data_IF_292528345335
#
_entry.id   IF_292528345335
#
_cell.length_a   1.000
_cell.length_b   1.000
_cell.length_c   1.000
_cell.angle_alpha   90.00
_cell.angle_beta   90.00
_cell.angle_gamma   90.00
#
_symmetry.space_group_name_H-M   'P 1'
#
loop_
_entity.id
_entity.type
_entity.pdbx_description
1 polymer ?
#
# COMPACT_ATOMS: atom_id res chain seq x y z
N UNK A 1 14.82 0.65 5.59
CA UNK A 1 14.30 -0.27 5.75
C UNK A 1 15.05 -1.63 4.98
N UNK A 2 15.37 -2.65 4.82
CA UNK A 2 15.73 -4.07 4.14
C UNK A 2 14.48 -3.99 3.01
N UNK A 3 15.05 -3.86 2.00
CA UNK A 3 14.28 -4.07 0.49
C UNK A 3 13.75 -5.10 1.06
N UNK A 4 13.06 -6.07 1.41
CA UNK A 4 12.39 -7.65 1.93
C UNK A 4 11.33 -6.81 3.11
N UNK A 5 11.22 -5.22 3.42
CA UNK A 5 10.18 -4.83 4.44
C UNK A 5 9.68 -3.89 3.16
N UNK A 6 10.17 -3.36 2.17
CA UNK A 6 9.43 -2.82 1.16
C UNK A 6 8.74 -3.73 0.30
N UNK A 7 9.19 -4.64 -0.15
CA UNK A 7 8.02 -5.35 -0.24
C UNK A 7 6.74 -6.13 0.33
N UNK A 8 7.17 -6.06 1.45
CA UNK A 8 5.88 -6.61 1.76
C UNK A 8 5.04 -5.45 2.38
N UNK A 9 5.64 -3.76 2.30
CA UNK A 9 4.70 -2.62 2.57
C UNK A 9 3.75 -2.86 1.26
N UNK A 10 4.27 -3.13 0.27
CA UNK A 10 3.93 -3.12 -1.03
C UNK A 10 2.62 -4.28 -0.95
N UNK A 11 2.91 -5.23 -0.54
CA UNK A 11 1.97 -6.39 -0.83
C UNK A 11 1.02 -6.32 0.51
N UNK A 12 1.11 -5.78 1.36
CA UNK A 12 0.12 -5.17 2.41
C UNK A 12 -1.15 -3.96 2.16
N UNK A 13 0.26 -3.07 1.40
CA UNK A 13 -0.82 -1.83 0.76
C UNK A 13 -2.06 -2.68 -0.42
N UNK A 14 -1.48 -3.59 -0.92
CA UNK A 14 -2.38 -4.41 -1.92
C UNK A 14 -3.38 -5.22 -1.58
N UNK A 15 -2.75 -5.98 -0.68
CA UNK A 15 -4.21 -6.74 0.08
C UNK A 15 -5.05 -5.82 0.70
N UNK A 16 -4.81 -4.67 1.21
CA UNK A 16 -5.72 -3.52 1.95
C UNK A 16 -6.95 -3.29 0.91
N UNK A 17 -6.19 -2.45 -0.21
CA UNK A 17 -6.89 -1.61 -1.37
C UNK A 17 -8.26 -3.17 -2.06
N UNK A 18 -7.25 -4.30 -1.91
CA UNK A 18 -8.16 -5.58 -2.19
C UNK A 18 -9.18 -5.67 -1.43
N UNK A 19 -9.08 -5.83 -0.25
CA UNK A 19 -9.86 -6.01 0.62
C UNK A 19 -10.91 -4.74 0.81
N UNK A 20 -10.27 -3.39 0.75
CA UNK A 20 -11.36 -1.86 0.38
C UNK A 20 -12.47 -2.22 -0.67
N UNK A 21 -12.13 -3.03 -1.82
CA UNK A 21 -12.59 -3.28 -2.97
C UNK A 21 -14.18 -4.33 -2.48
N UNK A 22 -14.13 -5.09 -1.07
CA UNK A 22 -15.38 -5.58 -0.58
C UNK A 22 -16.46 -5.18 -0.42
N UNK A 23 -17.54 -5.06 -0.66
CA UNK A 23 -18.58 -4.35 -0.11
C UNK A 23 -18.64 -4.15 1.24
N UNK A 24 -18.08 -5.35 2.08
CA UNK A 24 -18.47 -5.41 3.69
C UNK A 24 -17.16 -5.11 4.12
N UNK A 25 -16.27 -3.81 3.52
CA UNK A 25 -15.21 -3.95 4.06
C UNK A 25 -14.99 -2.86 4.99
N UNK A 26 -14.36 -2.69 5.71
CA UNK A 26 -14.57 -1.22 7.12
C UNK A 26 -13.27 -0.17 6.03
N UNK A 27 -13.86 0.28 5.12
CA UNK A 27 -13.33 1.19 3.82
C UNK A 27 -12.59 2.20 4.57
N UNK A 28 -13.00 2.95 6.20
CA UNK A 28 -12.78 3.65 7.04
C UNK A 28 -10.97 3.16 7.63
N UNK A 29 -11.10 2.64 8.15
CA UNK A 29 -10.38 1.80 8.93
C UNK A 29 -9.09 1.28 7.89
N UNK A 30 -9.63 0.84 6.20
CA UNK A 30 -8.54 0.02 5.32
C UNK A 30 -7.71 1.43 5.66
N UNK A 31 -8.57 2.64 4.53
CA UNK A 31 -7.34 3.80 4.16
C UNK A 31 -6.67 4.56 5.49
N UNK A 32 -7.31 4.59 6.78
CA UNK A 32 -6.20 4.93 7.47
C UNK A 32 -5.09 4.05 8.01
N UNK A 33 -4.79 2.88 7.48
CA UNK A 33 -4.09 1.87 7.07
C UNK A 33 -3.22 2.31 5.99
N UNK A 34 -4.02 2.58 5.16
CA UNK A 34 -3.16 2.66 3.63
C UNK A 34 -2.56 3.37 3.33
N UNK A 35 -2.70 5.04 4.51
CA UNK A 35 -2.06 6.48 4.19
C UNK A 35 -1.20 5.98 5.76
N UNK A 36 -1.30 5.30 6.41
CA UNK A 36 0.16 5.14 7.37
C UNK A 36 1.52 3.92 6.95
N UNK A 37 1.12 3.04 6.08
CA UNK A 37 1.97 2.72 4.93
C UNK A 37 2.04 2.98 4.19
N UNK A 38 1.62 4.06 3.41
CA UNK A 38 2.00 5.32 2.40
C UNK A 38 2.92 6.29 3.00
N UNK A 39 2.73 6.66 4.04
CA UNK A 39 3.87 7.59 5.14
C UNK A 39 5.53 6.83 5.24
N UNK A 40 4.69 5.88 5.87
CA UNK A 40 5.93 4.85 6.32
C UNK A 40 6.96 4.55 4.94
N UNK A 41 6.23 3.93 3.92
CA UNK A 41 6.99 4.18 2.40
C UNK A 41 7.72 5.33 2.07
N UNK A 42 6.85 6.26 2.11
CA UNK A 42 7.57 7.53 1.02
C UNK A 42 8.73 8.39 2.50
N UNK A 43 8.79 7.66 3.22
CA UNK A 43 9.56 8.28 4.45
C UNK A 43 11.36 7.70 3.87
N UNK A 44 11.17 6.12 3.75
CA UNK A 44 12.22 5.42 3.50
C UNK A 44 12.37 5.39 2.46
N UNK A 45 11.44 5.19 1.30
CA UNK A 45 12.06 5.00 0.04
C UNK A 45 11.74 6.56 -0.97
N UNK A 46 10.91 7.35 -0.22
CA UNK A 46 10.99 8.78 -1.35
C UNK A 46 10.25 8.86 -2.39
N UNK A 47 9.38 7.61 -2.69
CA UNK A 47 8.15 7.37 -3.36
C UNK A 47 6.89 6.94 -2.74
N UNK A 48 6.06 7.43 -3.50
CA UNK A 48 4.19 6.84 -3.52
C UNK A 48 4.27 5.71 -4.07
N UNK A 49 4.01 4.89 -2.50
CA UNK A 49 3.40 3.37 -2.99
C UNK A 49 2.26 3.53 -4.15
N UNK A 50 1.53 4.07 -4.42
CA UNK A 50 0.73 4.45 -4.98
C UNK A 50 1.02 4.23 -6.48
N UNK A 51 2.16 4.89 -7.11
CA UNK A 51 3.15 4.87 -8.11
C UNK A 51 3.80 3.80 -7.92
N UNK A 52 4.09 3.02 -7.68
CA UNK A 52 4.73 1.44 -7.47
C UNK A 52 3.98 0.27 -7.81
N UNK A 53 2.85 0.88 -7.40
CA UNK A 53 1.53 -0.08 -7.89
C UNK A 53 0.96 0.04 -9.12
N UNK A 54 0.63 1.44 -9.31
CA UNK A 54 0.07 1.66 -11.06
C UNK A 54 1.07 1.34 -11.75
N UNK A 55 2.21 1.49 -11.54
CA UNK A 55 3.81 0.85 -12.80
C UNK A 55 3.74 -0.74 -12.76
N UNK A 56 3.25 -1.65 -11.78
CA UNK A 56 3.19 -2.69 -11.92
C UNK A 56 1.82 -3.28 -12.40
N UNK A 57 0.91 -2.63 -12.56
CA UNK A 57 0.03 -2.83 -13.35
C UNK A 57 -0.21 -2.66 -15.30
N UNK A 58 1.24 -2.08 -15.12
CA UNK A 58 1.65 -1.69 -16.87
C UNK A 58 2.85 -2.83 -17.11
N UNK A 59 2.50 -4.20 -17.33
CA UNK A 59 3.23 -5.01 -18.46
C UNK A 59 2.68 -6.37 -18.28
#
# INVERSE_FOLDING_TARGET
MKNSDIKKLISQYKDTIMKQKKKNADNFRLSEKLKEIEHRYYHETGRTLKSDLEEFKGN
#
